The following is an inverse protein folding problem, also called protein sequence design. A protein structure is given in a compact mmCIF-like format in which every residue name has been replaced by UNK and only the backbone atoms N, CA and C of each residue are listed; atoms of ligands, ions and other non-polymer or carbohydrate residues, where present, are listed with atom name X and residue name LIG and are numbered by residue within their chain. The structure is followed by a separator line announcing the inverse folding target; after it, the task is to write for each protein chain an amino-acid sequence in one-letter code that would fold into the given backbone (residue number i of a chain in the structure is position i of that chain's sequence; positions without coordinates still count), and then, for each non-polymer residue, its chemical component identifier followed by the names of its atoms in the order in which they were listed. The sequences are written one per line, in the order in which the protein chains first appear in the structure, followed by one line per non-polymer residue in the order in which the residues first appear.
data_IF_202276602978
#
_entry.id   IF_202276602978
#
_cell.length_a   1.000
_cell.length_b   1.000
_cell.length_c   1.000
_cell.angle_alpha   90.00
_cell.angle_beta   90.00
_cell.angle_gamma   90.00
#
_symmetry.space_group_name_H-M   'P 1'
#
loop_
_entity.id
_entity.type
_entity.pdbx_description
1 polymer ?
#
# COMPACT_ATOMS: atom_id res chain seq x y z
N UNK A 1 -27.89 8.74 5.37
CA UNK A 1 -26.95 9.52 6.47
C UNK A 1 -25.40 8.66 6.06
N UNK A 2 -24.82 9.63 4.98
CA UNK A 2 -22.98 9.09 5.14
C UNK A 2 -22.63 8.73 6.68
N UNK A 3 -22.06 7.32 6.93
CA UNK A 3 -21.36 7.84 7.82
C UNK A 3 -20.05 8.37 7.79
N UNK A 4 -19.51 9.24 8.51
CA UNK A 4 -18.09 9.95 8.19
C UNK A 4 -17.43 8.96 7.99
N UNK A 5 -16.40 9.45 7.05
CA UNK A 5 -15.12 8.70 6.73
C UNK A 5 -13.78 9.21 7.20
N UNK A 6 -13.19 8.97 7.83
CA UNK A 6 -11.63 9.63 8.58
C UNK A 6 -10.78 9.03 7.20
N UNK A 7 -9.89 9.43 7.48
CA UNK A 7 -8.91 8.75 7.00
C UNK A 7 -6.88 8.75 7.74
N UNK A 8 -6.49 8.16 8.07
CA UNK A 8 -4.87 8.15 9.13
C UNK A 8 -3.90 8.34 7.98
N UNK A 9 -3.20 10.01 7.66
CA UNK A 9 -2.15 9.89 7.06
C UNK A 9 -0.79 9.94 8.05
N UNK A 10 -0.41 9.08 7.84
CA UNK A 10 0.85 8.86 8.75
C UNK A 10 2.46 8.97 8.00
N UNK A 11 2.89 10.21 7.99
CA UNK A 11 3.98 10.76 6.92
C UNK A 11 5.03 9.79 7.93
N UNK A 12 6.18 9.41 7.18
CA UNK A 12 7.55 8.82 7.13
C UNK A 12 8.56 9.07 6.37
N UNK A 13 10.28 9.40 7.16
CA UNK A 13 11.10 9.81 6.41
C UNK A 13 11.82 8.30 5.74
N UNK A 14 12.11 8.03 4.86
CA UNK A 14 13.28 6.84 4.50
C UNK A 14 14.17 8.31 3.03
N UNK A 15 15.76 7.95 3.16
CA UNK A 15 16.81 8.25 2.43
C UNK A 15 16.36 7.82 0.90
N UNK A 16 15.83 7.08 0.90
CA UNK A 16 15.46 6.34 -0.76
C UNK A 16 14.22 5.23 -0.63
N UNK A 17 14.16 5.23 -2.55
CA UNK A 17 12.57 4.94 -2.28
C UNK A 17 12.10 2.75 -2.27
N UNK A 18 13.48 2.30 -2.39
CA UNK A 18 13.67 1.02 -1.82
C UNK A 18 13.41 1.11 -0.44
N UNK A 19 14.07 1.80 0.31
CA UNK A 19 13.83 2.62 1.83
C UNK A 19 12.77 2.10 2.27
N UNK A 20 11.19 2.85 1.54
CA UNK A 20 10.78 3.19 1.66
C UNK A 20 9.61 2.30 1.52
N UNK A 21 9.50 1.21 0.27
CA UNK A 21 9.22 0.33 0.08
C UNK A 21 9.88 -0.94 1.05
N UNK A 22 10.56 -0.70 2.11
CA UNK A 22 11.10 -1.70 2.97
C UNK A 22 9.91 -1.85 3.74
N UNK A 23 9.67 -0.13 4.10
CA UNK A 23 9.10 0.25 5.24
C UNK A 23 7.87 -0.10 5.36
N UNK A 24 7.36 -0.56 3.98
CA UNK A 24 5.87 -0.58 3.52
C UNK A 24 5.73 -1.78 4.10
N UNK A 25 6.53 -2.99 3.56
CA UNK A 25 6.48 -4.28 3.60
C UNK A 25 6.62 -4.26 5.66
N UNK A 26 7.66 -3.87 6.26
CA UNK A 26 7.75 -4.32 7.30
C UNK A 26 6.29 -3.63 8.22
N UNK A 27 6.08 -2.57 7.79
CA UNK A 27 4.64 -2.52 8.37
C UNK A 27 3.36 -3.34 8.35
N UNK A 28 3.22 -3.40 7.45
CA UNK A 28 2.32 -4.95 7.04
C UNK A 28 3.06 -6.08 7.13
N UNK A 29 3.82 -6.38 7.35
CA UNK A 29 4.18 -7.51 8.16
C UNK A 29 3.66 -7.73 9.90
N UNK A 30 4.05 -6.39 10.56
CA UNK A 30 3.81 -6.46 11.99
C UNK A 30 2.29 -6.36 12.02
N UNK A 31 1.72 -5.67 10.87
CA UNK A 31 0.43 -4.64 11.26
C UNK A 31 -0.68 -5.31 10.76
N UNK A 32 -0.61 -6.65 10.09
CA UNK A 32 -2.24 -6.69 8.99
C UNK A 32 -3.03 -7.27 10.03
N UNK A 33 -2.79 -7.89 11.04
CA UNK A 33 -3.58 -8.12 12.21
C UNK A 33 -4.45 -6.65 12.34
N UNK A 34 -4.20 -5.51 12.36
CA UNK A 34 -5.28 -4.57 12.25
C UNK A 34 -6.46 -4.23 11.24
N UNK A 35 -7.65 -4.63 11.33
CA UNK A 35 -8.45 -4.59 10.26
C UNK A 35 -8.56 -3.51 9.53
N UNK A 36 -8.45 -2.21 10.61
CA UNK A 36 -8.32 -0.68 10.12
C UNK A 36 -7.32 -0.07 9.20
N UNK A 37 -6.39 -1.26 9.21
CA UNK A 37 -5.47 -0.72 7.91
C UNK A 37 -5.42 -1.34 7.04
N UNK A 38 -6.03 -1.18 5.38
CA UNK A 38 -5.78 -1.37 4.22
C UNK A 38 -4.52 -1.03 3.59
N UNK A 39 -3.86 -2.39 3.68
CA UNK A 39 -2.21 -1.92 2.92
C UNK A 39 -2.24 -2.29 1.34
N UNK A 40 -3.44 -2.78 1.00
CA UNK A 40 -3.56 -2.35 -0.19
C UNK A 40 -3.57 -1.31 -1.17
N UNK A 41 -4.44 -0.29 -0.19
CA UNK A 41 -4.18 1.23 -0.55
C UNK A 41 -2.88 2.15 -0.10
N UNK A 42 -2.17 1.66 0.54
CA UNK A 42 -1.00 1.95 0.76
C UNK A 42 -0.49 2.66 -0.23
N UNK A 43 -0.26 4.35 -0.18
CA UNK A 43 0.68 5.34 -1.25
C UNK A 43 1.99 5.46 -0.49
N UNK A 44 2.65 5.63 -1.17
CA UNK A 44 4.05 6.41 -1.06
C UNK A 44 4.23 7.18 -1.97
N UNK A 45 4.99 8.47 -1.50
CA UNK A 45 5.40 9.61 -3.01
C UNK A 45 6.95 10.20 -2.55
N UNK A 46 7.66 10.62 -3.19
CA UNK A 46 8.60 11.69 -2.71
C UNK A 46 7.97 12.42 -1.38
N UNK A 47 9.14 13.45 -1.10
CA UNK A 47 8.42 14.43 -0.52
C UNK A 47 7.92 15.51 -1.01
N UNK A 48 9.18 15.98 -1.74
CA UNK A 48 9.13 17.38 -2.80
C UNK A 48 7.67 16.73 -3.61
N UNK A 49 7.24 15.73 -3.87
CA UNK A 49 6.34 15.61 -4.94
C UNK A 49 5.25 14.43 -4.53
N UNK A 50 4.73 14.87 -3.35
CA UNK A 50 3.32 14.59 -2.54
C UNK A 50 2.12 14.43 -3.49
N UNK A 51 1.73 15.11 -4.88
CA UNK A 51 0.63 15.04 -5.67
C UNK A 51 1.01 13.46 -6.26
N UNK A 52 2.29 13.44 -6.67
CA UNK A 52 2.47 12.26 -7.54
C UNK A 52 2.59 10.27 -6.73
N UNK A 53 1.41 9.73 -5.81
CA UNK A 53 1.20 9.07 -5.16
C UNK A 53 1.20 7.66 -6.10
N UNK A 54 2.28 6.76 -5.69
CA UNK A 54 2.34 5.28 -6.57
C UNK A 54 1.78 4.39 -5.06
N UNK A 55 0.63 3.26 -5.62
CA UNK A 55 0.89 2.15 -4.44
C UNK A 55 2.16 1.20 -4.39
N UNK A 56 1.87 0.94 -3.16
CA UNK A 56 3.64 -0.02 -3.21
C UNK A 56 2.89 -1.55 -3.53
N UNK A 57 1.82 -1.95 -3.33
CA UNK A 57 1.23 -3.50 -3.83
C UNK A 57 0.13 -3.83 -5.44
N UNK A 58 0.34 -4.31 -5.98
CA UNK A 58 -0.21 -4.34 -7.34
C UNK A 58 -2.18 -4.44 -6.35
N UNK A 59 -2.68 -3.73 -7.33
CA UNK A 59 -4.76 -4.05 -6.61
C UNK A 59 -5.22 -4.88 -7.61
N UNK A 60 -4.54 -5.61 -8.96
CA UNK A 60 -4.99 -5.85 -9.86
C UNK A 60 -6.39 -6.49 -9.11
N UNK A 61 -7.67 -6.93 -9.55
CA UNK A 61 -8.59 -7.74 -8.79
C UNK A 61 -8.35 -9.32 -9.53
N UNK A 62 -8.89 -10.38 -8.59
CA UNK A 62 -8.16 -11.71 -9.10
C UNK A 62 -9.12 -12.58 -9.10
N UNK A 63 -10.49 -12.06 -9.46
CA UNK A 63 -12.14 -12.96 -9.27
C UNK A 63 -12.14 -13.46 -7.85
N UNK A 64 -13.50 -13.18 -7.59
CA UNK A 64 -14.18 -12.68 -5.98
C UNK A 64 -14.07 -11.10 -5.26
N UNK A 65 -13.66 -11.53 -4.28
CA UNK A 65 -13.51 -9.81 -3.49
C UNK A 65 -11.66 -10.40 -3.42
N UNK A 66 -10.96 -10.41 -4.08
CA UNK A 66 -9.35 -10.96 -3.87
C UNK A 66 -8.72 -10.38 -5.08
N UNK A 67 -7.67 -9.26 -4.01
CA UNK A 67 -6.74 -8.77 -5.02
C UNK A 67 -5.30 -8.83 -4.97
N UNK A 68 -4.89 -8.51 -6.00
CA UNK A 68 -3.17 -9.11 -5.98
C UNK A 68 -2.19 -8.76 -4.80
N UNK A 69 -1.58 -9.08 -4.30
CA UNK A 69 -0.73 -9.07 -2.91
C UNK A 69 0.82 -8.83 -3.66
N UNK A 70 1.06 -9.44 -4.93
CA UNK A 70 2.54 -8.52 -5.45
C UNK A 70 2.91 -7.37 -5.62
N UNK A 71 3.90 -7.01 -5.80
CA UNK A 71 4.20 -4.94 -5.26
C UNK A 71 4.08 -4.80 -6.93
N UNK A 72 3.59 -3.55 -7.12
CA UNK A 72 3.28 -2.48 -8.20
C UNK A 72 4.58 -2.90 -9.58
N UNK A 73 3.85 -3.05 -10.87
CA UNK A 73 4.96 -3.89 -11.98
C UNK A 73 5.42 -4.84 -11.82
N UNK A 74 5.01 -5.66 -10.56
CA UNK A 74 5.89 -7.44 -10.92
C UNK A 74 5.58 -7.68 -12.38
N UNK A 75 6.73 -8.67 -12.80
CA UNK A 75 6.68 -8.78 -14.67
C UNK A 75 5.50 -10.12 -14.59
N UNK A 76 5.60 -10.86 -13.30
CA UNK A 76 4.51 -12.19 -13.02
C UNK A 76 2.99 -11.86 -13.46
N UNK A 77 2.56 -12.88 -13.88
CA UNK A 77 1.03 -12.68 -13.29
C UNK A 77 0.38 -12.59 -12.06
N UNK A 78 -0.49 -11.66 -12.27
CA UNK A 78 -1.34 -11.47 -10.62
C UNK A 78 -1.65 -12.46 -9.88
N UNK A 79 -1.70 -12.38 -9.05
CA UNK A 79 -1.66 -13.52 -7.61
C UNK A 79 -1.89 -13.27 -6.14
N UNK A 80 -2.73 -13.98 -4.94
CA UNK A 80 -3.40 -13.71 -4.35
C UNK A 80 -2.24 -13.89 -2.84
N UNK A 81 -0.89 -13.53 -3.30
CA UNK A 81 -0.18 -14.55 -2.31
C UNK A 81 -0.18 -13.92 -0.83
#
# INVERSE_FOLDING_TARGET
MSTARWVLHLPAAATSAEGVDRLAQALRDSLRHVPALDFGELTISAEDDQSTRRRVWCDAPLGGDRRCALRTNHPDRCLDR
#
